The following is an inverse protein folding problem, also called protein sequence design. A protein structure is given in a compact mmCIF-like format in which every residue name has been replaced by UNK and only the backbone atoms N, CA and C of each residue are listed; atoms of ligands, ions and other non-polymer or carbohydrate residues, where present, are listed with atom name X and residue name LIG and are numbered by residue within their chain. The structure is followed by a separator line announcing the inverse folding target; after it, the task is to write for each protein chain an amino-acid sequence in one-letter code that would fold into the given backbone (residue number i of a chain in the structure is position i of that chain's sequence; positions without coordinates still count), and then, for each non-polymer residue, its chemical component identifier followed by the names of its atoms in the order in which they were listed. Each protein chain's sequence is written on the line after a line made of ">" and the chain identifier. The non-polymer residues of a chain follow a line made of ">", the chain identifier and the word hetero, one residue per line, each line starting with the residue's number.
data_IF_472486126807
#
_entry.id   IF_472486126807
#
_cell.length_a   1.000
_cell.length_b   1.000
_cell.length_c   1.000
_cell.angle_alpha   90.00
_cell.angle_beta   90.00
_cell.angle_gamma   90.00
#
_symmetry.space_group_name_H-M   'P 1'
#
loop_
_entity.id
_entity.type
_entity.pdbx_description
1 polymer ?
#
# COMPACT_ATOMS: atom_id res chain seq x y z
N UNK A 1 11.45 -17.59 2.28
CA UNK A 1 10.77 -19.09 2.59
C UNK A 1 9.35 -19.13 2.53
N UNK A 2 8.42 -18.29 3.56
CA UNK A 2 7.37 -18.71 3.69
C UNK A 2 6.09 -17.84 2.68
N UNK A 3 6.61 -16.41 1.91
CA UNK A 3 6.38 -16.82 0.76
C UNK A 3 6.36 -17.53 -0.57
N UNK A 4 7.32 -18.31 -0.79
CA UNK A 4 7.21 -19.57 -1.27
C UNK A 4 6.52 -20.54 -1.10
N UNK A 5 6.37 -20.72 -0.02
CA UNK A 5 4.98 -21.67 0.73
C UNK A 5 3.83 -21.50 0.03
N UNK A 6 3.58 -20.00 0.38
CA UNK A 6 2.07 -19.55 -0.08
C UNK A 6 1.62 -19.56 -1.42
N UNK A 7 2.72 -19.72 -2.36
CA UNK A 7 2.85 -19.34 -3.81
C UNK A 7 2.43 -21.09 -3.97
N UNK A 8 3.31 -22.30 -3.57
CA UNK A 8 3.15 -23.26 -3.21
C UNK A 8 1.62 -23.52 -2.98
N UNK A 9 1.01 -22.87 -1.78
CA UNK A 9 -0.16 -23.59 -1.54
C UNK A 9 -1.03 -23.17 -2.07
N UNK A 10 -1.11 -22.01 -2.72
CA UNK A 10 -1.89 -21.43 -4.03
C UNK A 10 -1.95 -22.29 -5.78
N UNK A 11 -1.20 -22.84 -5.82
CA UNK A 11 -1.09 -23.79 -6.76
C UNK A 11 -1.89 -25.20 -6.98
N UNK A 12 -2.37 -25.35 -5.38
CA UNK A 12 -3.05 -26.30 -5.13
C UNK A 12 -4.84 -26.75 -5.69
N UNK A 13 -4.84 -25.28 -5.48
CA UNK A 13 -6.61 -24.72 -5.35
C UNK A 13 -6.78 -23.99 -7.11
N UNK A 14 -5.98 -24.12 -7.52
CA UNK A 14 -6.15 -23.31 -9.20
C UNK A 14 -5.70 -24.66 -10.35
N UNK A 15 -6.64 -24.64 -11.25
CA UNK A 15 -5.86 -25.12 -12.85
C UNK A 15 -4.91 -23.95 -12.87
N UNK A 16 -3.94 -24.82 -13.79
CA UNK A 16 -2.45 -23.78 -14.00
C UNK A 16 -2.50 -22.72 -13.99
N UNK A 17 -2.18 -21.90 -12.67
CA UNK A 17 -2.07 -20.58 -12.39
C UNK A 17 -0.72 -20.27 -13.52
N UNK A 18 -0.80 -19.43 -14.19
CA UNK A 18 0.62 -18.53 -14.46
C UNK A 18 1.32 -17.74 -13.30
N UNK A 19 2.21 -18.58 -12.67
CA UNK A 19 2.75 -18.20 -11.41
C UNK A 19 3.63 -16.84 -11.87
N UNK A 20 3.54 -15.70 -11.00
CA UNK A 20 4.30 -14.77 -10.56
C UNK A 20 5.84 -15.28 -11.19
N UNK A 21 6.51 -14.71 -11.84
CA UNK A 21 8.17 -14.22 -11.53
C UNK A 21 8.25 -13.96 -10.30
N UNK A 22 9.42 -14.22 -9.47
CA UNK A 22 9.57 -14.10 -7.92
C UNK A 22 10.98 -13.25 -7.40
N UNK A 23 11.39 -12.20 -7.33
CA UNK A 23 12.91 -11.45 -7.51
C UNK A 23 12.57 -11.30 -5.94
N UNK A 24 13.98 -11.58 -5.62
CA UNK A 24 14.20 -11.03 -4.23
C UNK A 24 15.15 -9.72 -4.11
N UNK A 25 14.78 -8.63 -3.73
CA UNK A 25 15.71 -7.32 -4.69
C UNK A 25 16.31 -7.03 -2.65
N UNK A 26 17.76 -6.76 -3.15
CA UNK A 26 18.31 -6.76 -2.19
C UNK A 26 19.40 -4.84 -1.82
N UNK A 27 19.10 -4.32 -2.79
CA UNK A 27 18.69 -2.88 -2.68
C UNK A 27 17.83 -2.23 -3.82
N UNK A 28 17.14 -0.87 -2.78
CA UNK A 28 16.30 -0.44 -3.33
C UNK A 28 16.87 -0.30 -5.15
N UNK A 29 17.34 0.52 -5.46
CA UNK A 29 17.67 0.79 -7.19
C UNK A 29 17.34 -1.00 -7.78
N UNK A 30 17.38 -1.83 -7.41
CA UNK A 30 17.35 -3.04 -7.67
C UNK A 30 15.39 -3.36 -7.88
N UNK A 31 14.97 -3.05 -6.59
CA UNK A 31 13.73 -3.21 -6.93
C UNK A 31 13.21 -2.04 -7.87
N UNK A 32 13.59 -1.24 -7.66
CA UNK A 32 12.99 0.04 -8.67
C UNK A 32 13.53 -0.22 -10.55
N UNK A 33 14.52 -0.89 -10.60
CA UNK A 33 14.93 -1.25 -11.81
C UNK A 33 14.17 -2.25 -12.45
N UNK A 34 13.38 -3.62 -11.74
CA UNK A 34 12.35 -4.02 -12.06
C UNK A 34 11.19 -3.78 -11.76
N UNK A 35 10.67 -2.74 -11.10
CA UNK A 35 9.65 -1.74 -11.30
C UNK A 35 9.44 -1.47 -12.60
N UNK A 36 10.64 -0.69 -13.24
CA UNK A 36 10.72 -0.34 -14.64
C UNK A 36 10.46 -1.51 -15.71
N UNK A 37 11.46 -2.18 -15.87
CA UNK A 37 11.36 -3.21 -16.32
C UNK A 37 9.90 -4.47 -16.60
N UNK A 38 9.19 -4.57 -15.61
CA UNK A 38 8.19 -5.17 -15.85
C UNK A 38 6.56 -4.87 -16.17
N UNK A 39 7.12 -3.22 -15.54
CA UNK A 39 5.53 -2.51 -16.19
C UNK A 39 4.50 -2.77 -15.19
N UNK A 40 3.31 -2.46 -15.52
CA UNK A 40 1.97 -2.18 -14.76
C UNK A 40 1.96 -4.06 -14.71
N UNK A 41 2.56 -5.04 -14.91
CA UNK A 41 2.71 -6.29 -14.55
C UNK A 41 3.87 -7.26 -13.59
N UNK A 42 4.38 -5.73 -12.70
CA UNK A 42 5.30 -5.93 -11.72
C UNK A 42 4.18 -5.47 -10.25
N UNK A 43 4.35 -6.34 -8.96
CA UNK A 43 4.09 -5.89 -7.91
C UNK A 43 5.01 -6.06 -7.21
N UNK A 44 5.63 -4.95 -6.13
CA UNK A 44 6.24 -5.13 -4.76
C UNK A 44 5.37 -6.18 -4.01
N UNK A 45 6.03 -6.97 -3.23
CA UNK A 45 5.86 -7.38 -2.03
C UNK A 45 6.62 -7.75 -0.44
N UNK A 46 5.64 -7.46 0.84
CA UNK A 46 6.51 -6.89 1.75
C UNK A 46 5.94 -8.25 2.69
N UNK A 47 4.91 -7.52 3.52
CA UNK A 47 4.32 -8.60 4.29
C UNK A 47 3.20 -9.29 4.19
N UNK A 48 3.26 -8.97 2.45
CA UNK A 48 1.83 -9.74 1.49
C UNK A 48 0.29 -9.58 2.55
N UNK A 49 0.25 -9.36 3.43
CA UNK A 49 -1.13 -9.38 4.32
C UNK A 49 -2.36 -8.89 2.55
N UNK A 50 -2.31 -7.92 2.20
CA UNK A 50 -3.14 -7.39 1.53
C UNK A 50 -3.18 -7.78 -0.05
N UNK A 51 -2.03 -8.32 -0.59
CA UNK A 51 -1.66 -8.10 -2.20
C UNK A 51 -2.18 -9.46 -2.08
N UNK A 52 -1.63 -10.93 -1.45
CA UNK A 52 -1.56 -11.85 -1.41
C UNK A 52 -3.63 -12.53 -0.99
N UNK A 53 -4.20 -11.60 -0.43
CA UNK A 53 -5.35 -11.64 -0.41
C UNK A 53 -6.22 -11.40 -2.11
N UNK A 54 -5.82 -9.89 -2.38
CA UNK A 54 -6.09 -9.70 -3.55
C UNK A 54 -5.52 -11.02 -4.68
N UNK A 55 -4.60 -11.33 -4.85
CA UNK A 55 -4.26 -12.47 -5.66
C UNK A 55 -5.41 -13.88 -5.27
N UNK A 56 -5.56 -14.25 -4.32
CA UNK A 56 -6.16 -15.15 -3.79
C UNK A 56 -7.67 -15.30 -4.37
N UNK A 57 -8.24 -13.75 -4.63
CA UNK A 57 -9.46 -13.56 -5.19
C UNK A 57 -9.23 -12.96 -6.13
N UNK A 58 -8.65 -13.40 -7.10
CA UNK A 58 -8.55 -13.17 -8.41
C UNK A 58 -8.61 -11.37 -8.87
N UNK A 59 -8.24 -10.49 -7.91
CA UNK A 59 -8.60 -9.08 -8.09
C UNK A 59 -7.53 -8.40 -8.41
N UNK A 60 -6.10 -8.84 -7.90
CA UNK A 60 -4.52 -8.78 -9.13
C UNK A 60 -4.00 -10.01 -9.58
N UNK A 61 -3.52 -9.83 -10.50
CA UNK A 61 -2.72 -10.88 -11.13
C UNK A 61 -1.69 -10.84 -11.64
N UNK A 62 -0.21 -10.54 -10.95
CA UNK A 62 0.59 -9.77 -11.24
C UNK A 62 1.42 -10.87 -12.43
N UNK A 63 2.26 -10.87 -13.35
CA UNK A 63 3.35 -11.15 -13.81
C UNK A 63 4.90 -11.17 -13.30
N UNK A 64 5.16 -10.38 -12.31
CA UNK A 64 6.03 -10.61 -11.17
C UNK A 64 5.72 -9.90 -10.19
N UNK A 65 6.53 -10.66 -8.80
CA UNK A 65 6.07 -10.31 -7.44
C UNK A 65 7.55 -9.94 -7.24
N UNK A 66 8.33 -8.42 -6.47
CA UNK A 66 9.01 -7.93 -6.09
C UNK A 66 9.33 -7.80 -4.77
N UNK A 67 10.18 -9.24 -4.20
CA UNK A 67 10.15 -8.79 -3.10
C UNK A 67 10.97 -8.22 -2.07
N UNK A 68 10.99 -7.33 -1.10
CA UNK A 68 11.99 -6.29 -0.68
C UNK A 68 12.48 -6.44 0.41
N UNK A 69 11.81 -7.78 1.13
CA UNK A 69 11.94 -7.85 2.90
C UNK A 69 13.58 -8.33 3.12
N UNK A 70 14.07 -8.49 2.28
CA UNK A 70 15.90 -8.21 2.52
C UNK A 70 16.78 -7.12 1.98
N UNK A 71 15.99 -5.58 2.01
CA UNK A 71 16.56 -4.34 2.04
C UNK A 71 16.75 -3.98 3.25
N UNK A 72 17.95 -4.04 4.32
CA UNK A 72 18.10 -3.95 4.96
C UNK A 72 17.65 -2.63 5.96
N UNK A 73 18.20 -1.51 5.10
CA UNK A 73 18.05 0.01 5.86
C UNK A 73 16.21 0.38 5.54
N UNK A 74 15.39 -0.39 5.26
CA UNK A 74 13.87 0.06 5.13
C UNK A 74 13.34 -0.94 6.46
N UNK A 75 14.02 -1.18 7.27
CA UNK A 75 13.55 -1.35 8.74
C UNK A 75 13.95 -0.93 9.58
N UNK A 76 13.72 0.24 10.59
CA UNK A 76 14.04 1.07 11.28
C UNK A 76 13.05 1.92 12.05
N UNK A 77 13.15 2.58 12.78
CA UNK A 77 12.30 3.25 13.56
C UNK A 77 13.49 4.47 14.22
N UNK A 78 13.90 5.39 14.13
CA UNK A 78 14.68 6.30 14.52
C UNK A 78 14.41 7.69 14.77
N UNK A 79 14.71 8.32 16.00
CA UNK A 79 14.66 9.67 16.22
C UNK A 79 15.46 10.48 16.04
N UNK A 80 14.69 11.93 15.25
CA UNK A 80 16.01 12.93 15.05
C UNK A 80 15.73 14.42 15.64
N UNK A 81 15.37 15.45 15.48
CA UNK A 81 15.32 16.65 16.34
C UNK A 81 13.98 17.26 15.91
N UNK A 82 13.74 16.96 14.82
CA UNK A 82 12.31 16.95 13.79
C UNK A 82 11.21 16.15 14.04
N UNK A 83 11.93 14.59 14.28
CA UNK A 83 10.58 13.58 14.74
C UNK A 83 11.22 12.41 14.38
N UNK A 84 10.09 11.32 13.94
CA UNK A 84 10.58 10.38 14.26
C UNK A 84 10.84 9.49 12.55
N UNK A 85 11.31 8.94 12.33
CA UNK A 85 11.65 8.08 10.96
C UNK A 85 11.54 7.06 10.77
N UNK A 86 10.53 6.11 9.79
CA UNK A 86 10.11 5.03 10.19
C UNK A 86 10.06 4.08 8.86
N UNK A 87 10.99 3.19 8.84
CA UNK A 87 11.71 2.43 7.81
C UNK A 87 10.19 1.91 7.31
N UNK A 88 9.80 1.62 5.51
CA UNK A 88 9.03 1.07 5.36
C UNK A 88 8.37 -0.57 5.46
N UNK A 89 9.47 -1.32 5.80
CA UNK A 89 9.54 -2.74 6.11
C UNK A 89 9.26 -2.28 8.03
N UNK A 90 9.60 -1.73 8.74
CA UNK A 90 9.01 -1.26 10.04
C UNK A 90 7.84 -2.14 10.34
N UNK A 91 7.22 -3.76 11.09
CA UNK A 91 6.47 -4.48 11.01
C UNK A 91 4.65 -3.14 12.25
N UNK A 92 3.48 -3.16 11.90
CA UNK A 92 2.91 -2.65 12.65
C UNK A 92 3.06 -3.20 14.13
N UNK A 93 3.39 -4.67 14.47
CA UNK A 93 3.36 -4.53 15.81
C UNK A 93 4.87 -3.80 16.57
N UNK A 94 5.79 -3.57 15.62
CA UNK A 94 7.10 -3.10 16.23
C UNK A 94 7.12 -1.42 16.15
N UNK A 95 5.63 -1.00 15.97
CA UNK A 95 5.22 0.66 16.10
C UNK A 95 4.57 -0.15 17.74
N UNK A 96 3.54 -0.52 17.15
CA UNK A 96 3.09 -0.72 18.82
C UNK A 96 3.41 -1.07 19.70
N UNK A 97 4.81 -1.52 19.78
CA UNK A 97 5.65 -1.61 20.97
C UNK A 97 6.80 -0.97 21.09
N UNK A 98 7.19 0.01 20.45
CA UNK A 98 7.98 0.91 20.36
C UNK A 98 7.46 2.07 21.66
N UNK A 99 8.34 1.93 22.77
CA UNK A 99 7.70 2.92 24.03
C UNK A 99 8.14 4.53 23.24
N UNK A 100 8.99 4.74 23.01
CA UNK A 100 9.16 6.19 22.28
C UNK A 100 7.95 6.63 21.38
N UNK A 101 7.11 5.81 20.54
CA UNK A 101 5.87 5.77 19.84
C UNK A 101 4.99 6.06 21.17
N UNK A 102 5.06 5.24 21.85
CA UNK A 102 3.63 5.20 22.72
C UNK A 102 3.97 6.49 23.53
N UNK A 103 5.03 7.14 23.95
CA UNK A 103 5.34 7.97 24.55
C UNK A 103 5.28 9.52 24.04
N UNK A 104 5.66 9.85 22.58
CA UNK A 104 5.55 11.13 22.01
C UNK A 104 4.77 10.77 20.92
N UNK A 105 4.74 10.13 20.60
CA UNK A 105 3.14 10.06 19.41
C UNK A 105 1.84 8.80 19.53
N UNK A 106 1.10 9.21 20.83
CA UNK A 106 0.14 7.96 21.81
C UNK A 106 -0.70 7.74 20.73
N UNK A 107 -1.06 8.83 19.69
CA UNK A 107 -2.26 8.59 18.50
C UNK A 107 -1.70 7.83 17.16
N UNK A 108 -0.24 7.38 17.77
CA UNK A 108 0.19 6.81 16.43
C UNK A 108 0.30 5.06 17.02
N UNK A 109 0.71 5.35 18.28
CA UNK A 109 0.61 3.93 18.62
C UNK A 109 -1.11 3.05 18.82
N UNK A 110 -2.02 4.12 18.98
CA UNK A 110 -3.03 3.46 18.86
C UNK A 110 -3.79 3.17 17.63
N UNK A 111 -3.43 3.75 16.32
CA UNK A 111 -3.61 3.40 15.22
C UNK A 111 -2.67 2.46 14.97
N UNK A 112 -1.86 1.86 15.33
CA UNK A 112 -0.87 0.68 15.36
C UNK A 112 -1.65 -0.46 15.91
N UNK A 113 -2.14 -0.29 17.64
CA UNK A 113 -2.60 -1.03 17.73
C UNK A 113 -4.03 -1.59 17.27
N UNK A 114 -5.36 -0.56 16.60
CA UNK A 114 -6.44 -0.52 15.85
C UNK A 114 -6.42 -1.33 14.69
N UNK A 115 -5.19 -1.54 14.39
CA UNK A 115 -4.81 -2.64 12.92
C UNK A 115 -5.27 -3.97 13.23
N UNK A 116 -6.72 -4.84 13.05
CA UNK A 116 -6.94 -5.86 12.38
C UNK A 116 -6.47 -7.00 13.66
N UNK A 117 -5.71 -8.18 13.78
CA UNK A 117 -5.05 -8.47 14.77
C UNK A 117 -3.86 -8.85 14.85
N UNK A 118 -3.64 -9.35 15.57
CA UNK A 118 -1.88 -9.27 16.35
C UNK A 118 -1.59 -9.92 15.55
N UNK A 119 -1.77 -11.25 14.60
CA UNK A 119 -0.98 -12.22 13.91
C UNK A 119 -1.04 -11.21 12.34
N UNK A 120 -2.04 -10.49 12.26
CA UNK A 120 -1.29 -9.42 10.98
C UNK A 120 -0.75 -8.47 11.21
N UNK A 121 -0.42 -7.49 12.48
CA UNK A 121 0.61 -6.61 12.83
C UNK A 121 1.96 -7.26 12.99
N UNK A 122 1.79 -8.50 13.04
CA UNK A 122 3.21 -9.06 13.01
C UNK A 122 3.56 -9.24 11.98
N UNK A 123 2.98 -9.39 10.54
CA UNK A 123 3.64 -9.52 9.22
C UNK A 123 3.06 -8.52 8.49
N UNK A 124 2.39 -7.30 8.81
CA UNK A 124 2.19 -6.30 7.96
C UNK A 124 3.34 -5.19 8.31
N UNK A 125 4.11 -4.41 7.53
CA UNK A 125 4.81 -3.55 7.04
C UNK A 125 4.19 -2.07 7.20
N UNK A 126 4.62 -1.23 7.83
CA UNK A 126 4.39 0.32 7.27
C UNK A 126 3.80 0.44 5.80
N UNK A 127 4.91 0.57 5.48
CA UNK A 127 4.71 1.12 3.77
C UNK A 127 3.66 -0.25 3.03
N UNK A 128 3.43 -1.25 3.70
CA UNK A 128 2.51 -2.42 3.26
C UNK A 128 0.86 -1.79 3.93
N UNK A 129 1.23 -1.06 4.60
CA UNK A 129 -0.22 -0.47 5.37
C UNK A 129 -0.75 0.81 4.83
N UNK A 130 0.17 1.28 4.08
CA UNK A 130 -0.10 2.91 3.51
C UNK A 130 -1.01 2.39 1.50
N UNK A 131 0.02 1.53 1.47
CA UNK A 131 0.00 0.46 -0.12
C UNK A 131 -1.36 -0.31 -0.33
N UNK A 132 -2.31 -0.24 0.94
CA UNK A 132 -3.48 -1.38 0.89
C UNK A 132 -4.48 -0.90 -0.17
N UNK A 133 -5.09 -2.03 -0.45
CA UNK A 133 -6.61 -1.52 -1.34
C UNK A 133 -7.73 -1.43 -0.65
N UNK A 134 -8.30 -0.63 -1.56
CA UNK A 134 -9.71 -0.34 -0.88
C UNK A 134 -10.99 -1.63 -0.59
N UNK A 135 -11.33 -1.54 0.45
CA UNK A 135 -12.50 -2.79 0.49
C UNK A 135 -13.92 -2.65 0.48
N UNK A 136 -14.21 -1.90 -0.53
CA UNK A 136 -15.06 -1.82 -1.53
C UNK A 136 -15.63 -3.08 -2.27
N UNK A 137 -16.60 -3.76 -2.27
CA UNK A 137 -17.25 -5.25 -2.45
C UNK A 137 -17.66 -4.89 -4.03
N UNK A 138 -17.75 -3.77 -4.61
CA UNK A 138 -17.98 -3.79 -5.98
C UNK A 138 -16.11 -3.99 -6.72
N UNK A 139 -14.84 -3.27 -6.30
CA UNK A 139 -13.67 -3.57 -6.33
C UNK A 139 -13.43 -4.78 -5.94
N UNK A 140 -13.07 -5.85 -5.08
CA UNK A 140 -13.26 -7.23 -4.73
C UNK A 140 -13.85 -7.93 -5.40
N UNK A 141 -13.09 -9.36 -5.28
CA UNK A 141 -14.57 -10.45 -6.18
C UNK A 141 -15.33 -10.81 -4.99
N UNK A 142 -16.46 -11.26 -5.31
CA UNK A 142 -17.43 -11.81 -4.47
C UNK A 142 -16.20 -13.07 -3.75
N UNK A 143 -16.29 -13.81 -2.90
CA UNK A 143 -15.59 -14.75 -2.32
C UNK A 143 -16.69 -16.00 -1.69
N UNK A 144 -17.96 -15.60 -1.90
CA UNK A 144 -18.77 -16.33 -2.33
C UNK A 144 -19.09 -16.92 -3.61
N UNK A 145 -19.61 -16.45 -4.59
CA UNK A 145 -20.52 -16.54 -5.83
C UNK A 145 -19.05 -16.42 -7.10
N UNK A 146 -17.75 -15.76 -6.89
CA UNK A 146 -16.70 -15.59 -7.80
C UNK A 146 -17.44 -14.07 -9.05
N UNK A 147 -18.36 -13.56 -8.76
CA UNK A 147 -18.40 -12.56 -9.20
C UNK A 147 -17.51 -11.74 -9.01
N UNK A 148 -17.07 -10.77 -10.47
CA UNK A 148 -16.04 -9.13 -10.01
C UNK A 148 -16.96 -8.47 -10.63
N UNK A 149 -17.41 -7.88 -10.20
CA UNK A 149 -17.77 -6.37 -10.90
C UNK A 149 -16.79 -5.28 -11.62
N UNK A 150 -17.67 -5.37 -13.37
CA UNK A 150 -16.95 -4.24 -13.90
C UNK A 150 -16.43 -2.73 -13.32
N UNK A 151 -16.00 -3.01 -12.10
CA UNK A 151 -15.72 -1.55 -11.10
C UNK A 151 -14.75 -0.30 -11.81
N UNK A 152 -15.13 0.99 -11.63
CA UNK A 152 -14.31 1.96 -12.44
C UNK A 152 -12.73 1.72 -11.78
N UNK A 153 -12.22 0.76 -10.65
CA UNK A 153 -10.78 1.09 -10.37
C UNK A 153 -10.08 -0.58 -10.78
N UNK A 154 -10.71 -1.50 -11.85
CA UNK A 154 -10.29 -2.34 -12.27
C UNK A 154 -9.67 -2.08 -14.28
N UNK A 155 -10.36 -0.83 -14.94
CA UNK A 155 -10.52 -0.55 -15.53
C UNK A 155 -10.98 1.00 -15.87
N UNK A 156 -10.29 1.65 -17.01
CA UNK A 156 -10.48 3.14 -17.14
C UNK A 156 -11.81 3.80 -17.73
N UNK A 157 -12.79 2.24 -17.91
CA UNK A 157 -14.24 2.89 -18.37
C UNK A 157 -15.03 1.71 -17.59
N UNK A 158 -14.84 1.51 -16.43
CA UNK A 158 -15.50 0.51 -15.66
C UNK A 158 -16.38 1.47 -15.10
N UNK A 159 -17.46 0.90 -14.22
CA UNK A 159 -18.45 1.79 -13.63
C UNK A 159 -18.32 1.92 -11.92
N UNK A 160 -18.93 3.41 -11.35
CA UNK A 160 -18.56 2.90 -9.88
C UNK A 160 -19.91 2.62 -9.12
N UNK A 161 -20.44 1.25 -9.43
CA UNK A 161 -21.67 0.35 -8.96
C UNK A 161 -21.96 1.34 -7.44
N UNK A 162 -20.78 1.68 -6.89
CA UNK A 162 -21.41 2.29 -5.07
C UNK A 162 -22.44 3.40 -5.41
N UNK A 163 -22.24 4.21 -6.34
CA UNK A 163 -22.88 5.46 -6.72
C UNK A 163 -24.43 5.01 -6.35
N UNK A 164 -24.89 4.26 -6.96
CA UNK A 164 -26.48 4.02 -7.27
C UNK A 164 -26.96 2.54 -6.45
N UNK A 165 -26.05 2.02 -5.95
CA UNK A 165 -26.05 0.44 -5.44
C UNK A 165 -25.49 0.57 -3.80
N UNK A 166 -25.90 -0.76 -3.56
CA UNK A 166 -25.38 -0.70 -1.80
C UNK A 166 -24.14 -0.01 -1.36
N UNK A 167 -24.15 0.92 -0.23
CA UNK A 167 -22.74 1.79 -0.32
C UNK A 167 -23.14 2.11 1.11
N UNK A 168 -23.49 1.24 1.97
CA UNK A 168 -22.93 1.56 3.56
C UNK A 168 -22.22 1.73 3.98
N UNK A 169 -20.84 1.15 3.54
CA UNK A 169 -19.06 2.37 3.96
C UNK A 169 -18.58 2.28 3.13
N UNK A 170 -19.01 2.95 2.01
CA UNK A 170 -18.09 4.15 0.84
C UNK A 170 -18.32 5.84 1.51
N UNK A 171 -17.82 6.42 0.81
CA UNK A 171 -17.20 7.75 1.17
C UNK A 171 -18.78 8.72 1.07
N UNK A 172 -18.95 9.71 2.53
CA UNK A 172 -19.93 10.55 1.93
C UNK A 172 -19.52 11.94 1.61
N UNK A 173 -18.13 12.70 1.82
CA UNK A 173 -17.32 13.32 1.66
C UNK A 173 -16.37 13.25 0.38
N UNK A 174 -16.31 13.72 -0.56
CA UNK A 174 -15.34 13.59 -1.53
C UNK A 174 -14.87 12.39 -2.48
N UNK A 175 -16.57 11.64 -2.71
CA UNK A 175 -16.51 11.20 -3.47
C UNK A 175 -16.91 11.80 -4.63
N UNK A 176 -16.48 11.47 -5.94
CA UNK A 176 -17.00 11.79 -7.07
C UNK A 176 -16.94 10.76 -8.20
N UNK A 177 -16.12 10.31 -8.90
CA UNK A 177 -15.86 8.87 -10.08
C UNK A 177 -16.19 8.16 -8.98
N UNK A 178 -15.58 7.75 -7.72
CA UNK A 178 -15.31 6.53 -7.31
C UNK A 178 -15.67 6.92 -5.63
N UNK A 179 -16.47 6.03 -5.19
CA UNK A 179 -16.71 6.10 -3.80
C UNK A 179 -15.93 5.08 -2.43
N UNK A 180 -15.11 5.20 -2.93
CA UNK A 180 -13.98 3.56 -2.63
C UNK A 180 -13.06 4.51 -1.73
N UNK A 181 -13.41 4.18 0.25
CA UNK A 181 -12.19 4.39 1.31
C UNK A 181 -11.09 4.14 1.14
N UNK A 182 -10.32 4.81 1.76
CA UNK A 182 -8.79 4.10 2.10
C UNK A 182 -9.26 3.70 3.36
N UNK A 183 -8.49 2.02 3.72
CA UNK A 183 -8.31 1.56 5.02
C UNK A 183 -7.64 1.36 5.93
N UNK A 184 -7.03 2.42 5.86
CA UNK A 184 -5.71 2.67 6.16
C UNK A 184 -6.08 3.68 7.68
N UNK A 185 -5.73 3.45 8.91
CA UNK A 185 -5.61 3.78 10.01
C UNK A 185 -4.97 4.71 10.10
N UNK A 186 -3.44 3.96 10.39
CA UNK A 186 -1.74 4.78 9.66
C UNK A 186 -1.84 6.20 8.94
N UNK A 187 -2.87 5.63 7.93
CA UNK A 187 -2.18 6.52 6.71
C UNK A 187 -3.66 7.68 7.07
N UNK A 188 -4.72 7.73 7.60
CA UNK A 188 -4.80 8.97 8.47
C UNK A 188 -4.59 9.38 9.81
N UNK A 189 -4.17 8.87 10.64
CA UNK A 189 -3.10 9.55 12.10
C UNK A 189 -1.94 10.46 11.13
N UNK A 190 -1.06 9.43 10.40
CA UNK A 190 -0.37 10.47 9.79
C UNK A 190 -0.14 11.38 8.61
N UNK A 191 -1.42 11.59 8.26
CA UNK A 191 -2.10 12.88 7.89
C UNK A 191 -2.07 13.81 8.75
N UNK A 192 -2.37 13.07 9.78
CA UNK A 192 -3.09 14.29 10.77
C UNK A 192 -1.57 14.72 11.10
N UNK A 193 -1.15 13.97 11.38
CA UNK A 193 0.74 14.37 12.04
C UNK A 193 1.19 14.87 11.38
N UNK A 194 0.50 15.39 10.02
CA UNK A 194 1.58 15.77 8.91
C UNK A 194 3.15 15.27 8.02
N UNK A 195 2.87 13.91 8.70
CA UNK A 195 3.70 13.13 8.28
C UNK A 195 4.36 13.05 6.67
N UNK A 196 5.83 12.62 6.49
CA UNK A 196 6.07 12.85 5.25
C UNK A 196 6.22 10.92 4.52
N UNK A 197 6.69 11.03 3.24
CA UNK A 197 6.72 9.54 2.67
C UNK A 197 7.05 9.94 1.77
N UNK A 198 8.82 9.51 2.09
CA UNK A 198 9.99 9.88 0.83
C UNK A 198 9.40 8.50 -0.27
N UNK A 199 9.64 8.95 -1.31
CA UNK A 199 10.09 7.81 -2.62
C UNK A 199 11.11 7.48 -3.12
N UNK A 200 10.81 6.47 -3.81
CA UNK A 200 12.37 6.34 -4.74
C UNK A 200 11.85 5.78 -6.06
N UNK A 201 12.27 6.52 -7.10
CA UNK A 201 11.98 6.10 -8.56
C UNK A 201 13.16 6.08 -9.26
N UNK A 202 13.43 5.82 -10.84
CA UNK A 202 14.16 5.80 -11.34
C UNK A 202 15.22 7.18 -11.80
N UNK A 203 13.83 8.47 -11.56
CA UNK A 203 14.27 10.23 -11.86
C UNK A 203 14.89 10.70 -10.51
N UNK A 204 15.61 9.75 -9.71
CA UNK A 204 15.70 10.35 -8.33
C UNK A 204 14.88 10.34 -7.23
N UNK A 205 15.20 10.07 -6.16
CA UNK A 205 14.05 10.14 -4.98
C UNK A 205 12.98 11.22 -4.79
N UNK A 206 11.85 11.22 -4.04
CA UNK A 206 11.09 12.50 -4.64
C UNK A 206 10.17 12.99 -3.25
N UNK A 207 9.55 13.67 -2.95
CA UNK A 207 9.06 14.45 -2.23
C UNK A 207 7.77 15.62 -2.88
N UNK A 208 6.65 15.25 -2.15
CA UNK A 208 5.72 16.24 -3.25
C UNK A 208 3.95 16.46 -1.48
N UNK A 209 3.65 17.10 -1.76
CA UNK A 209 2.53 17.39 -0.28
C UNK A 209 1.31 16.77 -0.14
N UNK A 210 0.94 16.56 1.21
CA UNK A 210 -0.73 15.99 1.43
C UNK A 210 -1.58 15.24 1.25
N UNK A 211 -2.02 14.99 0.07
CA UNK A 211 -3.38 14.64 -0.64
C UNK A 211 -3.32 13.24 -0.82
N UNK A 212 -2.81 12.14 0.80
CA UNK A 212 -2.59 11.14 0.32
C UNK A 212 -4.06 10.39 0.03
N UNK A 213 -5.11 10.94 0.48
CA UNK A 213 -6.53 9.95 0.54
C UNK A 213 -7.39 10.48 -0.69
N UNK A 214 -7.14 9.87 -1.64
CA UNK A 214 -8.10 10.00 -2.44
C UNK A 214 -8.83 8.65 -3.22
N UNK A 215 -9.59 8.14 -3.47
CA UNK A 215 -10.08 7.17 -4.48
C UNK A 215 -9.92 7.19 -5.84
N UNK A 216 -9.37 7.79 -6.66
CA UNK A 216 -8.68 7.55 -8.07
C UNK A 216 -7.82 8.21 -8.60
N UNK A 217 -8.27 9.92 -8.62
CA UNK A 217 -7.68 10.82 -9.21
C UNK A 217 -5.86 11.00 -9.20
N UNK A 218 -5.71 9.82 -8.33
CA UNK A 218 -4.00 9.82 -8.97
C UNK A 218 -3.46 8.38 -9.13
N UNK A 219 -2.98 8.47 -10.32
CA UNK A 219 -1.94 7.31 -11.21
C UNK A 219 -0.94 6.86 -10.28
N UNK A 220 -1.18 6.48 -9.03
CA UNK A 220 0.23 6.13 -8.06
C UNK A 220 1.35 7.17 -7.91
N UNK A 221 1.15 8.43 -7.34
CA UNK A 221 1.96 9.42 -6.91
C UNK A 221 1.89 9.38 -5.14
N UNK A 222 3.18 9.65 -4.69
CA UNK A 222 3.83 9.83 -3.15
C UNK A 222 4.61 10.61 -2.88
N UNK A 223 4.76 11.13 -1.49
CA UNK A 223 4.23 12.09 -1.13
C UNK A 223 5.24 12.61 0.19
N UNK A 224 6.29 13.84 0.11
CA UNK A 224 6.88 14.65 1.41
C UNK A 224 6.69 16.09 1.15
N UNK A 225 6.43 16.95 1.94
CA UNK A 225 6.84 18.96 1.86
C UNK A 225 7.94 19.45 1.77
N UNK A 226 8.45 20.18 1.16
CA UNK A 226 8.59 21.91 2.36
C UNK A 226 8.14 22.95 1.20
N UNK A 227 7.98 23.84 1.50
CA UNK A 227 7.70 25.53 0.74
C UNK A 227 6.58 26.33 -0.07
N UNK A 228 5.90 26.76 -0.19
CA UNK A 228 4.92 27.33 -0.87
C UNK A 228 4.79 27.92 -2.55
N UNK A 229 3.92 26.90 -3.26
CA UNK A 229 4.13 27.90 -4.59
C UNK A 229 2.74 26.85 -5.35
N UNK A 230 2.06 27.31 -6.28
CA UNK A 230 0.99 26.35 -6.95
C UNK A 230 1.74 25.76 -8.25
N UNK A 231 1.23 24.08 -8.99
CA UNK A 231 0.72 24.16 -10.32
C UNK A 231 0.00 23.22 -9.93
N UNK A 232 -0.66 22.17 -10.61
CA UNK A 232 -1.02 21.20 -10.69
C UNK A 232 -0.33 20.72 -12.45
N UNK A 233 0.49 19.61 -12.63
CA UNK A 233 0.14 18.84 -14.01
C UNK A 233 0.53 17.40 -13.71
N UNK A 234 -0.19 16.74 -14.52
CA UNK A 234 -0.54 15.06 -14.40
C UNK A 234 0.96 14.39 -15.28
N UNK A 235 1.29 13.61 -13.83
CA UNK A 235 2.57 12.86 -14.53
C UNK A 235 2.44 11.06 -14.24
N UNK A 236 2.55 10.32 -15.37
CA UNK A 236 2.69 9.27 -14.13
C UNK A 236 3.86 9.02 -14.19
N UNK A 237 4.28 8.71 -12.98
CA UNK A 237 5.58 8.14 -12.35
C UNK A 237 5.20 6.59 -11.77
N UNK A 238 6.28 5.78 -11.03
CA UNK A 238 6.21 4.45 -10.33
C UNK A 238 6.94 5.07 -9.08
N UNK A 239 6.58 4.59 -8.22
CA UNK A 239 7.35 5.09 -6.28
C UNK A 239 7.10 3.71 -5.38
N UNK A 240 8.29 3.48 -4.65
CA UNK A 240 8.91 2.89 -3.75
C UNK A 240 8.31 3.85 -2.57
N UNK A 241 7.85 3.36 -1.15
CA UNK A 241 7.88 3.93 -0.10
C UNK A 241 9.01 3.73 0.82
N UNK A 242 9.53 4.83 1.12
CA UNK A 242 9.86 5.17 2.72
C UNK A 242 9.42 6.10 3.73
N UNK A 243 9.29 5.81 4.72
CA UNK A 243 8.50 7.00 5.97
C UNK A 243 9.59 7.59 6.84
N UNK A 244 9.74 8.97 6.60
CA UNK A 244 9.90 10.11 7.52
C UNK A 244 8.66 10.47 8.17
N UNK A 245 8.58 10.29 9.15
CA UNK A 245 8.18 11.01 10.24
C UNK A 245 8.89 11.80 10.97
#
# INVERSE_FOLDING_TARGET
>A
EEIKKALLWLSKYWGKPAYPEYYHAKTVDEAVSLLNEYGEGAKIIAGGIDLVGLMKNKVLSPRVLINIKAIPHLKHITENADGAAIGALTLINDIERFNLIKEKWPILFEAAHSIASPQVRNMATIGGNLCQEVRCWYYRRSPVTGISFDCRRKRENGICYAANGENQYHAIIGGTECFAVCPSDMATVLLALDARINTVNTSGGRSIPKEFIHPKSVKYQALNLLQKSPFYQSLNYRYFIAILA
#
